data_IF_529422744051
#
_entry.id   IF_529422744051
#
_cell.length_a   1.000
_cell.length_b   1.000
_cell.length_c   1.000
_cell.angle_alpha   90.00
_cell.angle_beta   90.00
_cell.angle_gamma   90.00
#
_symmetry.space_group_name_H-M   'P 1'
#
loop_
_entity.id
_entity.type
_entity.pdbx_description
1 polymer ?
#
# COMPACT_ATOMS: atom_id res chain seq x y z
N UNK A 1 -60.98 19.30 -13.45
CA UNK A 1 -60.08 18.32 -13.23
C UNK A 1 -58.97 18.90 -13.28
N UNK A 2 -58.27 19.29 -12.09
CA UNK A 2 -56.88 20.17 -12.35
C UNK A 2 -55.84 19.15 -11.62
N UNK A 3 -55.15 18.20 -12.67
CA UNK A 3 -54.03 17.73 -11.89
C UNK A 3 -52.67 18.76 -11.93
N UNK A 4 -52.24 18.91 -10.54
CA UNK A 4 -51.05 19.82 -10.05
C UNK A 4 -50.17 18.78 -10.11
N UNK A 5 -49.22 18.75 -11.06
CA UNK A 5 -47.78 18.22 -11.57
C UNK A 5 -46.87 18.06 -10.55
N UNK A 6 -46.99 17.45 -9.35
CA UNK A 6 -45.69 17.59 -8.27
C UNK A 6 -44.22 16.89 -8.91
N UNK A 7 -43.83 18.13 -9.08
CA UNK A 7 -42.12 17.78 -9.47
C UNK A 7 -41.16 17.34 -8.22
N UNK A 8 -41.18 16.32 -7.89
CA UNK A 8 -40.51 16.13 -7.02
C UNK A 8 -38.70 16.51 -7.33
N UNK A 9 -38.20 17.38 -6.34
CA UNK A 9 -37.21 17.45 -6.91
C UNK A 9 -35.86 16.76 -5.82
N UNK A 10 -35.89 15.60 -6.57
CA UNK A 10 -34.36 14.63 -6.14
C UNK A 10 -33.41 15.97 -5.80
N UNK A 11 -33.23 16.15 -4.02
CA UNK A 11 -31.60 16.86 -3.96
C UNK A 11 -31.06 15.35 -3.48
N UNK A 12 -30.05 15.37 -4.68
CA UNK A 12 -28.47 14.09 -4.42
C UNK A 12 -27.79 15.22 -3.86
N UNK A 13 -26.89 14.26 -2.93
CA UNK A 13 -26.19 14.64 -2.16
C UNK A 13 -24.73 15.52 -2.90
N UNK A 14 -24.40 16.76 -2.38
CA UNK A 14 -23.62 17.09 -3.03
C UNK A 14 -22.29 16.46 -2.87
N UNK A 15 -21.60 15.44 -3.08
CA UNK A 15 -20.24 14.56 -3.32
C UNK A 15 -19.26 15.75 -3.05
N UNK A 16 -18.77 15.78 -2.21
CA UNK A 16 -17.78 16.91 -1.85
C UNK A 16 -16.36 16.77 -2.97
N UNK A 17 -15.84 17.96 -3.82
CA UNK A 17 -15.50 17.63 -4.87
C UNK A 17 -13.86 17.30 -4.72
N UNK A 18 -13.56 16.25 -4.42
CA UNK A 18 -12.32 16.01 -4.58
C UNK A 18 -11.35 16.53 -5.86
N UNK A 19 -10.45 17.45 -4.92
CA UNK A 19 -9.57 18.38 -6.18
C UNK A 19 -7.98 17.77 -6.33
N UNK A 20 -7.94 15.94 -6.12
CA UNK A 20 -7.03 15.42 -6.26
C UNK A 20 -6.65 15.69 -8.34
N UNK A 21 -5.26 16.35 -8.44
CA UNK A 21 -5.07 16.43 -10.05
C UNK A 21 -4.28 15.31 -10.56
N UNK A 22 -4.12 14.81 -11.16
CA UNK A 22 -3.43 13.64 -12.06
C UNK A 22 -3.15 13.93 -13.52
N UNK A 23 -1.87 13.12 -13.69
CA UNK A 23 -0.77 13.48 -14.65
C UNK A 23 -0.51 12.45 -15.01
N UNK A 24 -0.49 12.26 -16.78
CA UNK A 24 0.17 11.57 -17.29
C UNK A 24 1.35 12.53 -17.83
N UNK A 25 2.39 11.88 -17.80
CA UNK A 25 3.82 11.86 -17.78
C UNK A 25 4.65 11.60 -18.54
N UNK A 26 5.33 11.52 -19.42
CA UNK A 26 6.20 11.35 -20.14
C UNK A 26 6.84 9.64 -19.77
N UNK A 27 7.91 10.14 -19.22
CA UNK A 27 9.08 10.32 -18.46
C UNK A 27 8.85 10.46 -17.45
N UNK A 28 9.54 9.69 -15.98
CA UNK A 28 9.96 10.90 -14.80
C UNK A 28 11.18 10.55 -14.19
N UNK A 29 11.86 11.62 -14.01
CA UNK A 29 13.27 11.84 -13.69
C UNK A 29 13.28 11.78 -12.07
N UNK A 30 12.72 11.40 -11.62
CA UNK A 30 12.81 11.48 -10.17
C UNK A 30 13.82 10.00 -9.90
N UNK A 31 13.97 10.10 -8.94
CA UNK A 31 14.77 8.98 -8.25
C UNK A 31 14.26 7.68 -7.63
N UNK A 32 14.35 6.60 -8.23
CA UNK A 32 13.76 5.62 -7.96
C UNK A 32 14.55 4.54 -7.31
N UNK A 33 16.16 4.61 -6.91
CA UNK A 33 16.98 4.04 -6.21
C UNK A 33 16.73 3.36 -4.93
N UNK A 34 15.47 3.75 -4.64
CA UNK A 34 15.00 2.70 -3.66
C UNK A 34 14.93 1.16 -3.68
N UNK A 35 14.40 0.91 -5.20
CA UNK A 35 14.32 -0.75 -5.27
C UNK A 35 15.63 -1.13 -5.20
N UNK A 36 16.97 -0.89 -5.22
CA UNK A 36 17.98 -1.51 -4.53
C UNK A 36 18.03 -1.83 -3.43
N UNK A 37 16.88 -1.03 -2.59
CA UNK A 37 16.67 -1.48 -1.01
C UNK A 37 16.13 -2.98 -0.82
N UNK A 38 16.55 -3.45 -0.33
CA UNK A 38 15.64 -5.25 0.24
C UNK A 38 15.70 -4.96 1.67
N UNK A 39 14.82 -5.60 2.32
CA UNK A 39 14.25 -6.37 3.39
C UNK A 39 13.89 -7.95 3.29
N UNK A 40 13.98 -8.38 4.62
CA UNK A 40 12.84 -9.94 4.40
C UNK A 40 11.46 -9.28 4.73
N UNK A 41 10.75 -10.61 5.19
CA UNK A 41 9.56 -10.39 5.44
C UNK A 41 9.34 -10.10 7.04
N UNK A 42 8.23 -9.46 7.72
CA UNK A 42 8.07 -9.37 9.55
C UNK A 42 8.30 -10.53 10.43
N UNK A 43 9.03 -10.34 10.93
CA UNK A 43 9.96 -11.48 11.78
C UNK A 43 11.26 -12.53 11.41
N UNK A 44 11.40 -11.97 10.52
CA UNK A 44 12.67 -12.92 9.76
C UNK A 44 13.81 -11.45 10.08
N UNK A 45 15.03 -12.54 10.56
CA UNK A 45 15.89 -11.30 11.00
C UNK A 45 17.36 -12.25 11.50
N UNK A 46 18.52 -11.53 11.40
CA UNK A 46 19.60 -12.18 11.69
C UNK A 46 20.03 -12.32 13.07
N UNK A 47 20.32 -13.50 13.86
CA UNK A 47 20.58 -13.56 14.46
C UNK A 47 21.72 -13.50 15.23
N UNK A 48 21.96 -13.38 16.37
CA UNK A 48 23.96 -12.90 17.04
C UNK A 48 24.32 -13.98 16.68
N UNK A 49 24.30 -15.53 16.29
CA UNK A 49 25.06 -15.82 15.49
C UNK A 49 25.43 -16.02 13.95
N UNK A 50 24.73 -14.65 13.45
CA UNK A 50 24.80 -14.83 11.91
C UNK A 50 24.27 -15.92 11.50
N UNK A 51 22.79 -16.27 12.12
CA UNK A 51 21.78 -16.89 11.22
C UNK A 51 20.54 -16.34 10.58
N UNK A 52 19.80 -16.36 9.74
CA UNK A 52 18.46 -16.44 9.61
C UNK A 52 17.36 -16.94 10.36
N UNK A 53 17.08 -16.23 11.45
CA UNK A 53 16.08 -16.81 12.36
C UNK A 53 14.27 -15.98 12.36
N UNK A 54 13.47 -16.60 13.27
CA UNK A 54 12.33 -16.09 12.49
C UNK A 54 11.82 -15.78 14.32
N UNK A 55 11.14 -15.09 14.76
CA UNK A 55 10.25 -14.30 15.60
C UNK A 55 8.84 -13.95 15.62
N UNK A 56 7.83 -14.29 16.30
CA UNK A 56 6.54 -13.59 16.55
C UNK A 56 5.62 -13.88 15.13
N UNK A 57 6.14 -14.16 14.16
CA UNK A 57 5.10 -14.47 12.96
C UNK A 57 5.64 -16.38 12.09
N UNK A 58 5.81 -17.05 13.26
CA UNK A 58 6.19 -18.03 12.56
C UNK A 58 5.92 -19.15 13.04
N UNK A 59 5.97 -20.38 12.35
CA UNK A 59 5.01 -21.54 12.29
C UNK A 59 6.43 -22.50 14.19
N UNK A 60 5.27 -22.62 14.26
CA UNK A 60 5.54 -23.18 16.14
C UNK A 60 6.74 -23.95 15.61
N UNK A 61 6.37 -25.13 14.36
CA UNK A 61 7.31 -26.33 14.54
C UNK A 61 8.97 -25.66 14.29
N UNK A 62 9.27 -24.70 14.25
CA UNK A 62 11.22 -24.07 14.10
C UNK A 62 11.60 -24.12 15.49
N UNK A 63 10.88 -23.57 16.32
CA UNK A 63 11.38 -23.46 17.97
C UNK A 63 11.89 -24.77 18.03
N UNK A 64 11.36 -25.88 18.08
CA UNK A 64 11.95 -27.46 18.06
C UNK A 64 13.61 -27.42 17.70
N UNK A 65 13.53 -26.65 16.72
CA UNK A 65 14.74 -26.83 15.34
C UNK A 65 16.31 -25.54 16.28
N UNK A 66 15.89 -24.83 17.30
CA UNK A 66 16.73 -24.17 17.76
C UNK A 66 17.06 -24.34 19.51
N UNK A 67 18.29 -24.51 19.77
CA UNK A 67 18.50 -24.91 21.46
C UNK A 67 17.86 -23.57 22.53
N UNK A 68 18.30 -23.62 23.78
CA UNK A 68 17.51 -23.00 24.29
C UNK A 68 18.03 -21.61 24.47
N UNK A 69 19.42 -21.21 23.58
CA UNK A 69 19.85 -19.51 23.66
C UNK A 69 18.89 -19.23 22.44
N UNK A 70 18.06 -20.24 21.65
CA UNK A 70 17.32 -19.44 20.39
C UNK A 70 18.59 -19.41 18.88
N UNK A 71 19.84 -20.28 19.17
CA UNK A 71 20.52 -20.65 17.95
C UNK A 71 19.49 -21.59 17.56
N UNK A 72 20.09 -21.61 16.14
CA UNK A 72 19.37 -22.77 15.34
C UNK A 72 20.27 -24.00 15.42
N UNK A 73 20.00 -24.95 15.69
CA UNK A 73 20.80 -26.27 15.78
C UNK A 73 21.87 -26.99 13.74
N UNK A 74 22.35 -26.98 14.39
CA UNK A 74 23.23 -26.76 13.14
C UNK A 74 23.18 -27.98 12.05
N UNK A 75 22.31 -29.37 12.64
CA UNK A 75 22.39 -30.34 11.99
C UNK A 75 20.73 -30.27 11.56
N UNK A 76 20.17 -29.31 12.26
CA UNK A 76 18.57 -28.58 11.65
C UNK A 76 18.02 -27.43 10.85
N UNK A 77 19.92 -27.06 10.21
CA UNK A 77 19.48 -25.89 9.75
C UNK A 77 18.85 -25.59 8.13
N UNK A 78 18.83 -26.69 7.49
CA UNK A 78 18.26 -27.32 5.99
C UNK A 78 17.15 -27.73 6.65
N UNK A 79 16.51 -27.93 7.72
CA UNK A 79 14.85 -28.40 8.07
C UNK A 79 14.31 -26.80 8.07
N UNK A 80 15.69 -26.10 8.92
CA UNK A 80 14.71 -24.76 9.53
C UNK A 80 14.28 -24.01 8.38
N UNK A 81 15.41 -24.11 7.33
CA UNK A 81 15.25 -22.93 6.11
C UNK A 81 14.37 -23.53 5.07
N UNK A 82 13.67 -25.28 4.86
CA UNK A 82 12.62 -25.30 4.38
C UNK A 82 10.97 -24.92 4.82
N UNK A 83 11.13 -24.87 6.05
CA UNK A 83 9.93 -23.92 6.50
C UNK A 83 10.09 -22.54 6.38
N UNK A 84 10.73 -21.46 6.46
CA UNK A 84 10.60 -20.36 6.71
C UNK A 84 11.37 -19.87 5.18
N UNK A 85 10.40 -18.82 5.14
CA UNK A 85 10.38 -18.05 3.43
C UNK A 85 11.42 -16.85 4.69
N UNK A 86 12.86 -17.27 3.92
CA UNK A 86 14.64 -16.28 3.72
C UNK A 86 14.83 -15.31 2.57
N UNK A 87 13.37 -15.42 1.50
CA UNK A 87 13.27 -14.47 0.73
C UNK A 87 13.40 -13.20 0.48
N UNK A 88 14.47 -12.57 0.23
CA UNK A 88 14.88 -10.55 0.19
C UNK A 88 13.68 -10.16 -0.98
N UNK A 89 13.15 -9.34 -0.33
CA UNK A 89 11.96 -8.70 -1.06
C UNK A 89 13.05 -7.21 -1.03
N UNK A 90 12.65 -7.01 -2.38
CA UNK A 90 13.10 -5.24 -2.96
C UNK A 90 11.93 -4.15 -2.50
N UNK A 91 12.21 -3.28 -2.70
CA UNK A 91 11.13 -2.23 -1.97
C UNK A 91 10.59 -2.06 -3.73
N UNK A 92 8.77 -1.58 -3.09
CA UNK A 92 8.44 -1.25 -4.01
C UNK A 92 7.87 0.46 -3.80
N UNK A 93 7.91 0.86 -2.76
CA UNK A 93 7.30 2.14 -2.22
C UNK A 93 8.67 3.01 -1.70
N UNK A 94 9.03 3.85 -1.59
CA UNK A 94 9.09 4.93 -0.72
C UNK A 94 8.63 5.98 -0.41
N UNK A 95 8.22 6.69 0.47
CA UNK A 95 7.55 8.17 1.13
C UNK A 95 7.49 8.33 2.51
N UNK A 96 6.69 9.61 2.86
CA UNK A 96 6.75 9.91 3.99
C UNK A 96 5.21 9.89 4.34
N UNK A 97 4.75 9.51 5.17
CA UNK A 97 3.60 9.18 6.03
C UNK A 97 3.00 9.57 7.56
N UNK A 98 1.62 10.29 7.38
CA UNK A 98 1.17 10.72 8.60
C UNK A 98 -0.08 10.26 8.23
N UNK A 99 0.03 9.25 8.89
CA UNK A 99 -1.56 8.05 8.94
C UNK A 99 -1.51 7.42 10.71
N UNK A 100 -2.57 7.70 10.88
CA UNK A 100 -2.97 6.77 12.32
C UNK A 100 -2.76 5.54 12.12
N UNK A 101 -2.53 4.88 13.55
CA UNK A 101 -1.69 3.66 13.55
C UNK A 101 -0.86 2.86 12.49
N UNK A 102 -0.04 3.76 12.15
CA UNK A 102 1.43 3.46 10.63
C UNK A 102 2.31 3.49 11.11
N UNK A 103 3.75 2.54 11.35
CA UNK A 103 4.44 2.87 11.20
C UNK A 103 5.31 3.18 10.07
N UNK A 104 5.91 1.97 9.50
CA UNK A 104 5.84 1.81 8.36
C UNK A 104 5.53 1.14 6.89
N UNK A 105 6.23 1.29 5.76
CA UNK A 105 5.77 0.70 4.69
C UNK A 105 6.81 0.53 3.38
N UNK A 106 7.35 -0.20 2.99
CA UNK A 106 8.52 -0.28 1.79
C UNK A 106 7.98 -1.09 0.52
N UNK A 107 6.28 -1.78 0.74
CA UNK A 107 5.52 -2.41 -0.34
C UNK A 107 4.55 -1.84 -0.62
N UNK A 108 4.01 -1.97 -1.92
CA UNK A 108 3.14 -1.82 -2.96
C UNK A 108 2.97 -2.91 -3.69
N UNK A 109 1.67 -3.30 -3.95
CA UNK A 109 1.15 -4.61 -4.36
C UNK A 109 0.19 -3.81 -5.48
N UNK A 110 0.25 -4.69 -6.67
CA UNK A 110 -0.46 -4.13 -8.03
C UNK A 110 -1.53 -5.36 -8.13
N UNK A 111 -2.50 -5.22 -8.21
CA UNK A 111 -3.69 -6.16 -9.11
C UNK A 111 -4.48 -5.40 -10.31
N UNK A 112 -5.14 -6.74 -11.23
CA UNK A 112 -6.01 -5.99 -12.00
C UNK A 112 -7.19 -6.49 -11.76
N UNK A 113 -7.84 -5.69 -11.91
CA UNK A 113 -9.64 -5.88 -11.55
C UNK A 113 -10.41 -5.07 -12.77
N UNK A 114 -10.76 -6.03 -13.37
CA UNK A 114 -11.55 -5.69 -14.66
C UNK A 114 -10.44 -4.86 -15.41
N UNK A 115 -10.90 -3.85 -15.39
CA UNK A 115 -9.86 -2.94 -16.19
C UNK A 115 -9.34 -1.96 -15.77
N UNK A 116 -9.35 -1.82 -14.62
CA UNK A 116 -8.27 -0.48 -13.52
C UNK A 116 -7.01 -1.95 -12.88
N UNK A 117 -6.01 -1.12 -12.72
CA UNK A 117 -4.99 -1.65 -11.72
C UNK A 117 -5.63 -0.93 -10.41
N UNK A 118 -5.23 -1.50 -9.92
CA UNK A 118 -5.40 -1.39 -8.13
C UNK A 118 -3.92 -1.31 -7.18
N UNK A 119 -3.34 -0.49 -6.53
CA UNK A 119 -2.56 -0.63 -5.84
C UNK A 119 -2.99 -0.07 -4.57
N UNK A 120 -2.24 -1.54 -3.68
CA UNK A 120 -2.16 -1.19 -2.45
C UNK A 120 -1.05 -1.68 -1.71
N UNK A 121 -0.79 -0.34 -0.67
CA UNK A 121 0.39 -0.80 0.24
C UNK A 121 0.20 -1.62 1.50
N UNK A 122 1.37 -2.65 1.54
CA UNK A 122 1.34 -3.60 2.20
C UNK A 122 0.93 -3.57 4.08
N UNK A 123 0.67 -3.90 4.74
CA UNK A 123 0.27 -3.79 6.21
C UNK A 123 1.09 -4.78 6.66
N UNK A 124 1.04 -4.59 8.19
CA UNK A 124 1.98 -5.35 9.25
C UNK A 124 1.29 -5.43 10.30
N UNK A 125 1.94 -5.91 11.52
CA UNK A 125 1.70 -5.73 12.85
C UNK A 125 1.87 -4.26 13.44
N UNK A 126 2.21 -3.49 12.95
CA UNK A 126 2.46 -2.38 13.14
C UNK A 126 1.98 -0.97 12.57
N UNK A 127 1.42 -1.52 10.96
CA UNK A 127 0.74 -0.99 9.98
C UNK A 127 -0.60 -1.21 10.21
N UNK A 128 -1.40 -0.33 10.42
CA UNK A 128 -2.78 -0.98 10.18
C UNK A 128 -3.90 0.05 9.15
N UNK A 129 -2.97 1.11 8.83
CA UNK A 129 -3.57 1.82 7.73
C UNK A 129 -2.66 1.75 6.28
N UNK A 130 -3.46 1.41 5.19
CA UNK A 130 -3.20 0.85 3.60
C UNK A 130 -3.44 2.17 3.02
N UNK A 131 -2.56 2.65 1.93
CA UNK A 131 -3.41 3.31 0.77
C UNK A 131 -3.68 2.60 -0.39
N UNK A 132 -4.54 3.09 -0.87
CA UNK A 132 -4.91 2.29 -2.07
C UNK A 132 -5.26 3.14 -3.22
N UNK A 133 -4.56 3.02 -4.22
CA UNK A 133 -4.71 3.79 -5.40
C UNK A 133 -5.53 2.91 -6.49
N UNK A 134 -6.70 3.58 -7.59
CA UNK A 134 -7.17 2.90 -8.91
C UNK A 134 -6.83 3.50 -9.73
N UNK A 135 -6.72 3.32 -11.11
CA UNK A 135 -6.53 3.96 -12.13
C UNK A 135 -7.01 2.75 -13.24
N UNK A 136 -7.40 4.14 -14.55
CA UNK A 136 -7.69 2.82 -15.85
C UNK A 136 -6.08 3.02 -16.63
N UNK A 137 -5.19 2.04 -16.68
CA UNK A 137 -3.67 2.38 -17.36
C UNK A 137 -4.42 2.20 -19.05
N UNK A 138 -4.72 3.50 -19.19
CA UNK A 138 -4.82 4.48 -20.93
C UNK A 138 -4.58 5.96 -20.33
N UNK A 139 -3.36 6.79 -21.16
CA UNK A 139 -3.04 7.68 -21.01
C UNK A 139 -4.01 8.61 -21.47
N UNK A 140 -4.82 8.03 -22.37
CA UNK A 140 -6.34 8.89 -23.34
C UNK A 140 -7.40 8.49 -22.33
N UNK A 141 -7.96 8.27 -21.08
CA UNK A 141 -8.32 7.82 -20.49
C UNK A 141 -8.96 8.96 -19.39
N UNK A 142 -10.20 9.30 -19.86
CA UNK A 142 -10.93 10.35 -18.67
C UNK A 142 -11.68 9.93 -17.54
N UNK A 143 -11.39 8.30 -17.51
CA UNK A 143 -11.91 7.52 -15.70
C UNK A 143 -11.04 8.28 -14.65
N UNK A 144 -12.06 8.84 -13.76
CA UNK A 144 -10.97 9.36 -12.39
C UNK A 144 -10.22 8.15 -11.50
N UNK A 145 -9.28 8.97 -11.46
CA UNK A 145 -8.48 7.93 -10.39
C UNK A 145 -9.41 8.08 -9.02
N UNK A 146 -8.84 7.31 -8.21
CA UNK A 146 -9.05 6.79 -6.83
C UNK A 146 -8.30 6.86 -6.02
N UNK A 147 -7.81 7.52 -4.95
CA UNK A 147 -7.15 6.93 -3.74
C UNK A 147 -7.83 7.03 -2.42
N UNK A 148 -7.53 6.38 -1.83
CA UNK A 148 -8.14 6.10 -0.26
C UNK A 148 -7.31 5.55 0.25
N UNK A 149 -7.39 6.01 2.19
CA UNK A 149 -6.95 4.99 2.99
C UNK A 149 -7.84 3.79 3.27
N UNK A 150 -7.52 2.84 3.46
CA UNK A 150 -8.46 1.74 4.57
C UNK A 150 -7.87 1.88 5.97
N UNK A 151 -8.29 2.32 6.98
CA UNK A 151 -7.83 2.16 7.95
C UNK A 151 -8.83 0.76 8.58
N UNK A 152 -7.57 -0.04 8.89
CA UNK A 152 -8.24 -1.16 9.88
C UNK A 152 -7.40 -1.59 11.63
N UNK A 153 -8.34 -1.07 11.90
CA UNK A 153 -7.90 -0.25 13.35
C UNK A 153 -7.53 -1.88 14.19
N UNK A 154 -6.71 -1.51 15.91
CA UNK A 154 -6.75 -2.81 16.32
C UNK A 154 -7.96 -3.04 17.69
N UNK A 155 -8.33 -1.83 17.28
CA UNK A 155 -9.23 -1.92 18.44
C UNK A 155 -10.96 -2.48 17.61
N UNK A 156 -11.80 -3.10 18.50
CA UNK A 156 -13.21 -4.19 17.89
C UNK A 156 -13.72 -3.11 16.88
N UNK A 157 -13.29 -2.50 15.75
CA UNK A 157 -14.52 -1.74 14.99
C UNK A 157 -14.27 -1.87 13.78
N UNK A 158 -15.05 -1.32 12.88
CA UNK A 158 -15.52 -1.67 11.29
C UNK A 158 -14.32 -1.00 10.69
N UNK A 159 -13.80 -1.81 9.33
CA UNK A 159 -12.50 -1.16 8.53
C UNK A 159 -13.27 0.27 7.73
N UNK A 160 -12.62 0.89 8.16
CA UNK A 160 -12.71 2.62 7.93
C UNK A 160 -12.30 2.99 6.54
N UNK A 161 -13.16 3.32 5.30
CA UNK A 161 -12.91 4.08 4.14
C UNK A 161 -12.89 5.50 4.26
N UNK A 162 -11.64 6.45 3.54
CA UNK A 162 -11.22 7.34 3.60
C UNK A 162 -10.80 7.91 2.37
N UNK A 163 -11.37 8.69 1.57
CA UNK A 163 -10.91 9.01 0.21
C UNK A 163 -9.94 10.35 0.31
N UNK A 164 -9.05 10.31 -0.42
CA UNK A 164 -8.59 11.83 -1.05
C UNK A 164 -9.13 12.74 -0.96
N UNK A 165 -9.13 13.68 -0.41
CA UNK A 165 -9.96 14.95 -0.39
C UNK A 165 -9.11 16.37 -1.40
N UNK A 166 -7.38 16.03 -1.34
CA UNK A 166 -6.26 16.81 -2.06
C UNK A 166 -5.21 16.26 -2.40
N UNK A 167 -4.62 16.95 -3.88
CA UNK A 167 -3.10 16.27 -3.88
C UNK A 167 -2.79 16.20 -5.35
N UNK A 168 -1.82 15.32 -5.45
CA UNK A 168 -1.43 15.29 -7.42
C UNK A 168 -0.88 13.66 -7.38
N UNK A 169 -1.32 13.47 -8.58
CA UNK A 169 -0.32 11.73 -8.89
C UNK A 169 -0.07 12.03 -10.45
N UNK A 170 1.45 11.39 -10.47
CA UNK A 170 1.82 11.69 -11.88
C UNK A 170 2.11 10.03 -12.33
N UNK A 171 2.08 9.89 -13.49
CA UNK A 171 1.96 8.53 -13.46
C UNK A 171 3.50 8.50 -14.97
N UNK A 172 4.23 8.15 -15.09
CA UNK A 172 5.04 7.21 -16.33
C UNK A 172 4.32 6.72 -17.06
N UNK A 173 4.13 7.64 -18.36
CA UNK A 173 3.01 6.33 -20.16
C UNK A 173 4.12 5.91 -20.29
N UNK A 174 5.52 5.87 -19.98
CA UNK A 174 6.78 5.11 -21.43
C UNK A 174 7.14 4.26 -20.23
N UNK A 175 6.90 4.09 -18.82
CA UNK A 175 7.12 3.22 -18.15
C UNK A 175 5.43 1.86 -18.29
N UNK A 176 4.32 2.37 -18.12
CA UNK A 176 3.08 1.93 -18.29
C UNK A 176 3.08 0.57 -19.24
N UNK A 177 3.80 2.00 -20.85
CA UNK A 177 3.91 0.72 -22.24
C UNK A 177 4.83 -0.52 -21.96
N UNK A 178 5.89 -0.35 -21.58
CA UNK A 178 6.92 -0.98 -21.07
C UNK A 178 6.89 -2.13 -20.02
N UNK A 179 5.59 -2.22 -19.54
CA UNK A 179 5.23 -3.16 -18.53
C UNK A 179 5.13 -2.92 -17.13
N UNK A 180 5.73 -1.90 -16.64
CA UNK A 180 6.17 -1.17 -15.29
C UNK A 180 4.56 0.29 -14.92
N UNK A 181 4.75 0.11 -13.68
CA UNK A 181 4.08 1.10 -13.20
C UNK A 181 5.26 1.96 -12.25
N UNK A 182 5.48 3.28 -12.85
CA UNK A 182 6.07 4.14 -12.06
C UNK A 182 5.74 5.33 -11.91
N UNK A 183 5.59 5.69 -10.70
CA UNK A 183 4.59 6.74 -10.20
C UNK A 183 4.74 7.87 -9.09
N UNK A 184 4.89 8.94 -8.64
CA UNK A 184 4.90 10.05 -7.58
C UNK A 184 3.64 10.10 -7.11
N UNK A 185 2.96 10.52 -5.81
CA UNK A 185 2.41 11.25 -5.59
C UNK A 185 2.36 12.30 -4.17
N UNK A 186 1.35 13.27 -4.00
CA UNK A 186 1.71 13.60 -2.59
C UNK A 186 0.44 14.00 -2.76
N UNK A 187 -0.59 13.21 -1.24
CA UNK A 187 -2.12 12.78 -1.00
C UNK A 187 -2.36 13.64 -0.11
N UNK A 188 -3.55 14.32 0.17
CA UNK A 188 -4.07 14.77 1.42
C UNK A 188 -5.47 14.05 2.02
N UNK A 189 -5.86 13.68 3.50
CA UNK A 189 -6.58 13.19 3.36
C UNK A 189 -7.65 13.53 4.63
N UNK A 190 -8.83 13.93 4.66
CA UNK A 190 -9.49 14.40 5.55
C UNK A 190 -10.39 13.28 6.55
N UNK A 191 -10.45 12.99 7.76
CA UNK A 191 -10.70 11.97 8.77
C UNK A 191 -12.33 12.59 9.32
N UNK A 192 -13.43 11.90 9.28
CA UNK A 192 -14.30 12.12 9.75
C UNK A 192 -14.23 11.87 11.39
N UNK A 193 -13.02 12.41 11.83
CA UNK A 193 -13.04 12.44 13.38
C UNK A 193 -12.94 13.37 14.32
N UNK A 194 -13.40 14.17 14.84
CA UNK A 194 -12.83 15.56 15.21
C UNK A 194 -11.39 15.59 15.83
N UNK A 195 -10.76 14.47 16.36
CA UNK A 195 -9.58 14.59 17.27
C UNK A 195 -8.33 14.19 16.08
N UNK A 196 -8.86 13.76 15.00
CA UNK A 196 -7.59 13.03 14.33
C UNK A 196 -7.19 14.12 12.93
N UNK A 197 -5.45 14.24 13.37
CA UNK A 197 -4.97 15.19 12.47
C UNK A 197 -5.05 14.76 11.14
N UNK A 198 -5.31 15.86 10.23
CA UNK A 198 -5.22 15.90 8.46
C UNK A 198 -3.69 14.63 8.00
N UNK A 199 -4.25 13.63 7.73
CA UNK A 199 -3.56 12.65 7.56
C UNK A 199 -2.48 13.30 5.92
N UNK A 200 -1.60 12.71 5.52
CA UNK A 200 -0.82 12.51 4.05
C UNK A 200 -0.24 11.52 3.88
N UNK A 201 -0.39 11.46 2.51
CA UNK A 201 1.04 10.26 1.85
C UNK A 201 1.48 10.68 0.60
N UNK A 202 2.87 11.12 1.27
CA UNK A 202 3.87 11.78 0.34
C UNK A 202 4.52 10.22 -0.45
N UNK A 203 4.71 9.94 -1.22
CA UNK A 203 5.47 8.97 -2.20
C UNK A 203 5.35 8.84 -3.29
N UNK A 204 6.48 7.85 -3.74
CA UNK A 204 7.13 6.93 -4.94
C UNK A 204 6.72 5.31 -4.99
N UNK A 205 6.19 5.24 -5.99
CA UNK A 205 6.52 3.73 -6.88
C UNK A 205 6.60 3.65 -7.95
N UNK A 206 7.31 2.26 -7.86
CA UNK A 206 7.83 1.38 -9.05
C UNK A 206 7.69 -0.44 -8.87
N UNK A 207 6.85 -0.48 -9.84
CA UNK A 207 6.78 -2.58 -9.98
C UNK A 207 6.48 -2.59 -11.29
N UNK A 208 6.30 -3.90 -11.47
CA UNK A 208 5.73 -4.57 -12.77
C UNK A 208 3.93 -3.97 -12.37
N UNK A 209 3.71 -4.59 -13.82
CA UNK A 209 2.55 -4.30 -14.02
C UNK A 209 1.78 -5.58 -13.76
N UNK A 210 0.92 -6.17 -13.37
CA UNK A 210 0.12 -7.66 -12.85
C UNK A 210 -0.05 -7.84 -14.55
N UNK A 211 -0.32 -9.24 -14.23
CA UNK A 211 -0.42 -10.03 -15.42
C UNK A 211 -2.04 -10.41 -15.68
#
# INVERSE_FOLDING_TARGET
MNRALLFLILILPIVGTTQVSWNWVRQMDNDFSFVEKWEYDEGIYVNKWGQLSCDGLCPIEIDVLKDEQGRIIDDSLSKFYSIIDTTHRYFTHEGIVRAYEFDACNHVYAKKHDYRIHLQTKVGIATHTSLHIEFFPDPGSKIPFRAYLIYNSIRDQAPKKYFATNGTIDISSEALYNGMIQMSFDLEFELDEDDLLPQTWKGKILLSLPE
#
